data_IF_026470265752
#
_entry.id   IF_026470265752
#
_cell.length_a   1.000
_cell.length_b   1.000
_cell.length_c   1.000
_cell.angle_alpha   90.00
_cell.angle_beta   90.00
_cell.angle_gamma   90.00
#
_symmetry.space_group_name_H-M   'P 1'
#
loop_
_entity.id
_entity.type
_entity.pdbx_description
1 polymer ?
#
# COMPACT_ATOMS: atom_id res chain seq x y z
N UNK A 1 13.27 2.05 -0.13
CA UNK A 1 12.74 1.74 -1.55
C UNK A 1 11.67 3.08 -1.74
N UNK A 2 10.97 3.33 -1.14
CA UNK A 2 9.57 4.04 -1.11
C UNK A 2 9.70 5.27 -1.83
N UNK A 3 11.09 6.16 -1.58
CA UNK A 3 11.81 7.42 -2.12
C UNK A 3 11.76 7.13 -3.42
N UNK A 4 12.36 5.74 -4.34
CA UNK A 4 12.67 5.30 -5.21
C UNK A 4 11.67 5.13 -5.81
N UNK A 5 10.18 4.43 -5.60
CA UNK A 5 9.05 4.15 -6.24
C UNK A 5 8.30 5.37 -6.57
N UNK A 6 8.33 6.72 -5.34
CA UNK A 6 7.95 7.79 -5.42
C UNK A 6 8.68 8.53 -7.58
N UNK A 7 9.96 8.29 -7.16
CA UNK A 7 10.69 8.87 -8.77
C UNK A 7 10.22 8.10 -9.50
N UNK A 8 10.52 6.86 -9.43
CA UNK A 8 10.28 5.84 -10.53
C UNK A 8 8.58 6.13 -11.70
N UNK A 9 7.75 6.19 -10.71
CA UNK A 9 6.25 6.65 -11.08
C UNK A 9 6.08 8.51 -11.67
N UNK A 10 6.89 8.80 -11.14
CA UNK A 10 6.66 10.44 -11.38
C UNK A 10 7.57 10.24 -13.03
N UNK A 11 8.97 9.48 -13.08
CA UNK A 11 9.15 9.52 -14.09
C UNK A 11 8.39 9.07 -15.43
N UNK A 12 8.01 7.81 -15.21
CA UNK A 12 7.02 7.17 -16.01
C UNK A 12 5.67 7.83 -16.32
N UNK A 13 4.78 8.42 -15.39
CA UNK A 13 4.23 9.16 -15.42
C UNK A 13 4.12 10.79 -16.43
N UNK A 14 5.30 10.90 -16.69
CA UNK A 14 5.97 12.30 -17.35
C UNK A 14 5.90 12.09 -18.63
N UNK A 15 6.36 10.32 -18.65
CA UNK A 15 6.85 10.40 -19.70
C UNK A 15 5.48 8.82 -20.41
N UNK A 16 4.64 8.82 -19.74
CA UNK A 16 2.92 8.55 -20.55
C UNK A 16 3.75 6.78 -20.08
N UNK A 17 3.88 6.01 -19.49
CA UNK A 17 4.73 4.81 -19.34
C UNK A 17 4.31 3.76 -18.71
N UNK A 18 2.77 4.55 -17.74
CA UNK A 18 2.73 3.96 -16.96
C UNK A 18 1.43 3.29 -16.56
N UNK A 19 0.86 2.91 -18.12
CA UNK A 19 -0.72 2.85 -18.71
C UNK A 19 -1.42 3.74 -17.82
N UNK A 20 -1.38 4.75 -17.46
CA UNK A 20 -2.43 5.91 -17.44
C UNK A 20 -2.72 6.97 -18.47
N UNK A 21 -2.75 6.63 -19.49
CA UNK A 21 -3.03 7.07 -20.91
C UNK A 21 -1.49 8.21 -20.76
N UNK A 22 -2.33 9.36 -21.77
CA UNK A 22 -1.07 10.51 -22.28
C UNK A 22 -0.10 10.94 -21.21
N UNK A 23 0.89 11.47 -21.58
CA UNK A 23 1.85 11.85 -21.13
C UNK A 23 1.70 13.18 -19.86
N UNK A 24 2.16 13.40 -18.57
CA UNK A 24 2.27 14.20 -17.77
C UNK A 24 0.98 14.10 -16.49
N UNK A 25 0.50 14.95 -15.75
CA UNK A 25 0.07 15.00 -14.58
C UNK A 25 -1.33 15.09 -15.03
N UNK A 26 -2.42 14.18 -14.32
CA UNK A 26 -3.81 14.97 -13.91
C UNK A 26 -4.23 14.34 -12.59
N UNK A 27 -5.55 15.88 -12.37
CA UNK A 27 -5.86 14.64 -10.60
C UNK A 27 -6.62 13.70 -10.83
N UNK A 28 -7.00 13.58 -12.15
CA UNK A 28 -7.14 11.68 -12.25
C UNK A 28 -5.75 10.40 -12.11
N UNK A 29 -4.91 11.00 -12.75
CA UNK A 29 -3.74 10.29 -12.72
C UNK A 29 -2.89 10.45 -10.99
N UNK A 30 -3.08 11.48 -10.42
CA UNK A 30 -2.41 11.63 -9.17
C UNK A 30 -3.27 10.61 -8.28
N UNK A 31 -4.42 10.86 -8.08
CA UNK A 31 -5.29 10.10 -7.60
C UNK A 31 -5.15 7.84 -7.57
N UNK A 32 -4.53 7.98 -9.10
CA UNK A 32 -4.84 6.75 -9.55
C UNK A 32 -3.34 6.39 -9.16
N UNK A 33 -2.48 7.04 -8.63
CA UNK A 33 -1.10 6.89 -9.15
C UNK A 33 -1.35 6.19 -7.01
N UNK A 34 -2.11 7.26 -6.34
CA UNK A 34 -1.48 6.93 -5.03
C UNK A 34 -2.41 5.82 -4.40
N UNK A 35 -3.08 5.53 -5.07
CA UNK A 35 -3.80 3.86 -5.11
C UNK A 35 -3.49 2.93 -5.99
N UNK A 36 -2.15 3.21 -6.58
CA UNK A 36 -1.87 1.86 -7.60
C UNK A 36 -0.89 0.64 -6.51
N UNK A 37 -0.84 0.83 -5.11
CA UNK A 37 -0.36 0.23 -3.83
C UNK A 37 1.11 -0.48 -4.94
N UNK A 38 1.71 0.02 -5.64
CA UNK A 38 2.87 -0.81 -6.47
C UNK A 38 4.10 -0.81 -5.01
N UNK A 39 3.86 -2.65 -4.78
CA UNK A 39 5.61 -2.63 -4.02
C UNK A 39 6.65 -3.49 -4.69
N UNK A 40 7.35 -1.73 -4.77
CA UNK A 40 8.76 -2.07 -5.36
C UNK A 40 9.79 -3.12 -4.81
N UNK A 41 9.70 -3.69 -3.71
CA UNK A 41 10.49 -4.67 -3.45
C UNK A 41 9.98 -5.73 -4.09
N UNK A 42 8.75 -6.10 -4.63
CA UNK A 42 8.13 -7.51 -5.20
C UNK A 42 8.19 -6.91 -6.69
N UNK A 43 8.46 -5.62 -7.32
CA UNK A 43 8.94 -5.65 -8.39
C UNK A 43 10.60 -6.00 -8.72
N UNK A 44 10.92 -5.44 -7.55
CA UNK A 44 12.77 -5.60 -8.14
C UNK A 44 13.11 -7.05 -7.83
N UNK A 45 12.47 -8.25 -7.18
CA UNK A 45 12.97 -9.39 -6.67
C UNK A 45 12.01 -10.58 -6.82
N UNK A 46 10.42 -10.20 -7.40
CA UNK A 46 10.00 -11.65 -7.43
C UNK A 46 9.98 -12.76 -7.96
N UNK A 47 10.56 -11.89 -9.65
CA UNK A 47 11.15 -13.18 -10.39
C UNK A 47 12.34 -13.92 -10.30
N UNK A 48 13.39 -13.48 -9.64
CA UNK A 48 14.67 -13.91 -9.21
C UNK A 48 14.54 -15.16 -8.05
N UNK A 49 13.42 -14.35 -6.75
CA UNK A 49 13.02 -14.87 -5.96
C UNK A 49 12.05 -16.44 -6.25
N UNK A 50 11.17 -16.53 -7.20
CA UNK A 50 10.62 -17.25 -7.90
C UNK A 50 11.72 -18.37 -8.39
N UNK A 51 12.23 -17.81 -9.03
CA UNK A 51 13.51 -18.55 -10.22
C UNK A 51 14.35 -19.69 -8.78
N UNK A 52 14.78 -18.77 -7.60
CA UNK A 52 14.86 -19.45 -6.22
C UNK A 52 14.63 -20.41 -5.41
N UNK A 53 13.22 -20.16 -5.75
CA UNK A 53 11.67 -21.04 -4.98
C UNK A 53 11.59 -22.26 -5.68
N UNK A 54 11.93 -22.58 -6.67
CA UNK A 54 12.04 -23.56 -8.42
C UNK A 54 12.62 -24.57 -8.33
N UNK A 55 13.71 -23.97 -7.59
CA UNK A 55 15.24 -24.91 -7.64
C UNK A 55 15.24 -25.29 -6.26
N UNK A 56 14.54 -24.70 -5.04
CA UNK A 56 14.36 -25.57 -3.82
C UNK A 56 13.74 -26.48 -3.47
N UNK A 57 13.59 -26.90 -4.05
CA UNK A 57 12.81 -28.43 -3.83
C UNK A 57 10.89 -28.57 -4.25
N UNK A 58 10.74 -29.84 -3.93
CA UNK A 58 8.98 -29.77 -4.44
C UNK A 58 8.11 -29.53 -3.57
N UNK A 59 8.87 -29.17 -2.22
CA UNK A 59 8.11 -28.78 -1.35
C UNK A 59 7.69 -27.33 -1.20
N UNK A 60 8.39 -26.49 -1.91
CA UNK A 60 8.18 -25.18 -2.29
C UNK A 60 7.33 -24.69 -3.11
N UNK A 61 7.16 -25.68 -4.33
CA UNK A 61 5.76 -25.63 -5.55
C UNK A 61 4.94 -24.91 -5.23
N UNK A 62 4.12 -24.89 -4.28
CA UNK A 62 2.73 -23.88 -4.05
C UNK A 62 2.99 -22.71 -3.54
N UNK A 63 4.71 -22.54 -3.14
CA UNK A 63 4.21 -21.22 -2.37
C UNK A 63 4.99 -20.78 -3.66
N UNK A 64 5.89 -21.36 -4.46
CA UNK A 64 6.52 -20.31 -5.60
C UNK A 64 5.42 -20.10 -6.53
N UNK A 65 4.22 -21.04 -6.87
CA UNK A 65 3.00 -20.40 -8.04
C UNK A 65 2.29 -19.27 -7.38
N UNK A 66 2.37 -19.34 -5.43
CA UNK A 66 1.58 -18.11 -5.64
C UNK A 66 2.20 -16.75 -5.43
N UNK A 67 3.50 -16.86 -5.48
CA UNK A 67 4.59 -16.15 -5.57
C UNK A 67 4.47 -15.38 -6.80
N UNK A 68 4.71 -16.06 -7.70
CA UNK A 68 4.67 -16.24 -9.07
C UNK A 68 3.23 -15.31 -9.76
N UNK A 69 2.17 -15.58 -9.12
CA UNK A 69 0.99 -14.95 -9.70
C UNK A 69 0.80 -14.00 -8.49
N UNK A 70 1.32 -13.21 -7.67
CA UNK A 70 1.18 -12.27 -7.26
C UNK A 70 1.09 -10.77 -7.99
N UNK A 71 0.01 -10.33 -7.74
CA UNK A 71 -0.35 -8.88 -8.97
C UNK A 71 1.35 -7.88 -8.77
N UNK A 72 2.06 -8.21 -7.83
CA UNK A 72 3.30 -6.82 -7.25
C UNK A 72 2.18 -5.84 -6.80
N UNK A 73 0.75 -6.20 -6.26
CA UNK A 73 0.68 -4.78 -5.10
C UNK A 73 0.12 -5.36 -3.77
N UNK A 74 -0.09 -4.07 -3.47
CA UNK A 74 -0.88 -4.24 -1.67
C UNK A 74 -2.10 -3.60 -1.88
N UNK A 75 -2.81 -4.06 -2.56
CA UNK A 75 -3.97 -4.04 -2.33
C UNK A 75 -4.82 -5.24 -1.88
N UNK A 76 -5.82 -4.66 -1.15
CA UNK A 76 -6.69 -4.92 0.26
C UNK A 76 -7.03 -6.90 -0.48
N UNK A 77 -7.37 -7.16 -2.30
CA UNK A 77 -7.51 -8.26 -2.77
C UNK A 77 -5.95 -9.03 -3.08
N UNK A 78 -5.02 -8.36 -2.97
CA UNK A 78 -3.89 -8.78 -3.63
C UNK A 78 -3.48 -10.28 -3.15
N UNK A 79 -3.54 -11.02 -3.55
CA UNK A 79 -3.70 -12.90 -3.00
C UNK A 79 -1.83 -13.00 -3.29
N UNK A 80 -1.29 -13.18 -2.25
CA UNK A 80 0.55 -13.66 -2.15
C UNK A 80 1.73 -11.77 -1.75
N UNK A 81 0.73 -11.07 -1.93
CA UNK A 81 1.54 -10.10 -0.48
C UNK A 81 1.99 -10.78 0.52
N UNK A 82 1.05 -11.32 1.19
CA UNK A 82 1.10 -11.29 2.88
C UNK A 82 2.03 -12.60 2.90
N UNK A 83 2.55 -13.60 1.48
CA UNK A 83 3.41 -14.82 1.85
C UNK A 83 4.82 -13.97 1.30
N UNK A 84 4.66 -13.08 0.33
CA UNK A 84 6.04 -12.26 -0.40
C UNK A 84 6.74 -11.23 1.38
N UNK A 85 5.54 -10.78 1.83
CA UNK A 85 5.93 -9.66 3.05
C UNK A 85 6.89 -10.83 3.79
N UNK A 86 6.31 -11.80 4.45
CA UNK A 86 6.92 -12.63 5.45
C UNK A 86 8.57 -13.07 5.03
N UNK A 87 8.07 -13.60 3.78
CA UNK A 87 9.56 -14.00 3.11
C UNK A 87 10.62 -12.62 2.61
N UNK A 88 9.98 -11.24 2.90
CA UNK A 88 10.83 -10.50 2.66
C UNK A 88 11.02 -10.10 3.79
N UNK A 89 11.05 -9.92 4.76
CA UNK A 89 11.10 -10.13 6.32
C UNK A 89 12.60 -11.17 7.00
N UNK A 90 12.05 -12.31 6.26
CA UNK A 90 12.99 -13.72 6.72
C UNK A 90 14.25 -13.14 5.79
N UNK A 91 14.29 -12.62 4.60
CA UNK A 91 15.56 -11.95 3.74
C UNK A 91 16.34 -11.12 4.63
N UNK A 92 15.80 -10.45 5.49
CA UNK A 92 16.18 -8.91 6.09
C UNK A 92 15.94 -8.09 5.35
N UNK A 93 14.99 -8.10 4.58
CA UNK A 93 14.89 -6.87 3.68
C UNK A 93 15.62 -6.43 2.82
N UNK A 94 16.15 -5.08 2.58
CA UNK A 94 17.21 -4.18 1.79
C UNK A 94 18.38 -4.82 1.64
N UNK A 95 18.45 -5.46 2.92
CA UNK A 95 19.87 -6.64 3.05
C UNK A 95 20.25 -7.65 2.10
N UNK A 96 18.36 -7.85 1.48
CA UNK A 96 18.84 -8.69 0.87
C UNK A 96 19.35 -8.75 -0.94
N UNK A 97 19.46 -7.07 -1.16
CA UNK A 97 19.96 -6.77 -2.30
C UNK A 97 21.58 -7.26 -2.91
N UNK A 98 21.78 -7.53 -3.92
CA UNK A 98 22.95 -7.58 -4.43
C UNK A 98 24.10 -6.65 -4.85
N UNK A 99 23.34 -5.88 -5.47
CA UNK A 99 23.97 -4.28 -5.55
C UNK A 99 23.49 -3.44 -4.58
N UNK A 100 24.57 -2.89 -3.67
CA UNK A 100 24.44 -1.67 -2.89
C UNK A 100 24.24 -0.54 -3.70
N UNK A 101 23.68 0.47 -2.61
CA UNK A 101 23.13 1.42 -3.25
C UNK A 101 24.28 2.51 -3.71
N UNK A 102 24.52 3.38 -4.91
CA UNK A 102 25.04 4.16 -5.42
C UNK A 102 24.25 5.61 -5.60
N UNK A 103 25.14 6.54 -4.98
CA UNK A 103 25.00 7.76 -5.49
C UNK A 103 24.99 8.25 -7.06
N UNK A 104 25.42 7.47 -7.80
CA UNK A 104 25.77 7.63 -8.66
C UNK A 104 23.90 7.28 -9.85
N UNK A 105 23.27 6.48 -9.14
CA UNK A 105 21.99 5.39 -9.83
C UNK A 105 21.13 5.30 -8.60
N UNK A 106 20.69 6.13 -7.76
CA UNK A 106 20.02 6.14 -7.05
C UNK A 106 18.47 5.78 -7.35
N UNK A 107 18.68 5.84 -8.72
CA UNK A 107 17.29 5.30 -8.93
C UNK A 107 16.95 3.53 -9.47
N UNK A 108 18.21 3.02 -9.84
CA UNK A 108 18.76 1.85 -10.03
C UNK A 108 19.18 0.65 -9.09
N UNK A 109 19.27 1.49 -7.99
CA UNK A 109 20.69 0.71 -6.58
C UNK A 109 19.42 0.92 -4.99
N UNK A 110 19.61 0.29 -4.38
CA UNK A 110 20.03 -1.08 -4.65
C UNK A 110 19.34 -2.12 -5.66
N UNK A 111 19.77 -3.37 -5.97
CA UNK A 111 19.24 -4.48 -6.92
C UNK A 111 19.56 -5.29 -6.97
N UNK A 112 18.52 -6.09 -7.82
CA UNK A 112 19.27 -8.00 -7.88
C UNK A 112 19.08 -8.45 -6.20
N UNK A 113 18.97 -9.87 -6.59
CA UNK A 113 18.45 -10.43 -5.20
C UNK A 113 19.89 -11.09 -5.37
N UNK A 114 20.17 -11.59 -4.29
CA UNK A 114 21.27 -11.83 -3.44
C UNK A 114 21.24 -13.46 -3.79
N UNK A 115 21.26 -13.81 -4.81
CA UNK A 115 20.48 -15.87 -4.18
C UNK A 115 21.81 -16.37 -4.31
N UNK A 116 23.34 -15.87 -4.53
CA UNK A 116 24.52 -16.39 -3.48
C UNK A 116 25.21 -16.16 -2.47
N UNK A 117 24.72 -14.83 -1.42
CA UNK A 117 24.67 -14.75 -0.24
C UNK A 117 23.55 -15.17 0.90
N UNK A 118 22.03 -15.12 0.25
CA UNK A 118 21.09 -15.76 1.17
C UNK A 118 20.20 -17.03 0.79
N UNK A 119 20.04 -17.59 1.76
CA UNK A 119 18.80 -19.04 1.66
C UNK A 119 17.70 -18.07 1.26
N UNK A 120 17.03 -18.16 0.48
CA UNK A 120 15.80 -17.89 -0.41
C UNK A 120 14.88 -18.99 -0.72
N UNK A 121 15.36 -20.62 -0.24
CA UNK A 121 14.33 -21.60 -0.35
C UNK A 121 14.10 -21.88 1.35
N UNK A 122 14.81 -21.41 2.15
CA UNK A 122 14.73 -21.18 3.71
C UNK A 122 14.23 -20.33 4.37
N UNK A 123 14.11 -19.32 4.18
CA UNK A 123 13.19 -17.83 3.87
C UNK A 123 12.01 -18.15 3.41
N UNK A 124 11.58 -18.94 2.13
CA UNK A 124 10.12 -19.57 2.07
C UNK A 124 9.82 -20.35 2.69
N UNK A 125 10.58 -21.56 2.98
CA UNK A 125 9.91 -22.43 4.22
C UNK A 125 9.55 -21.93 5.57
N UNK A 126 10.51 -21.03 5.85
CA UNK A 126 10.34 -20.34 7.04
C UNK A 126 8.92 -19.60 7.14
N UNK A 127 8.73 -18.81 6.37
CA UNK A 127 7.38 -18.03 5.73
C UNK A 127 5.71 -19.33 5.67
N UNK A 128 5.88 -19.94 4.82
CA UNK A 128 5.23 -21.26 4.82
C UNK A 128 5.26 -21.66 6.22
N UNK A 129 6.20 -22.19 6.87
CA UNK A 129 5.92 -22.83 8.13
C UNK A 129 5.20 -21.70 9.45
N UNK A 130 5.15 -20.76 8.89
CA UNK A 130 4.82 -19.28 10.07
C UNK A 130 3.42 -19.36 10.05
N UNK A 131 3.14 -19.26 8.25
CA UNK A 131 1.65 -19.01 7.95
C UNK A 131 0.49 -20.41 8.21
N UNK A 132 1.52 -21.91 7.93
CA UNK A 132 0.84 -22.86 7.87
C UNK A 132 0.36 -23.30 9.41
N UNK A 133 1.28 -22.76 10.46
CA UNK A 133 0.76 -22.68 12.05
C UNK A 133 -0.01 -22.21 12.66
N UNK A 134 -0.27 -21.25 11.88
CA UNK A 134 -1.03 -20.48 12.43
C UNK A 134 -2.66 -20.56 11.63
N UNK A 135 -2.65 -21.72 10.75
CA UNK A 135 -3.70 -21.74 9.91
C UNK A 135 -3.90 -20.70 8.81
N UNK A 136 -3.67 -19.87 8.61
CA UNK A 136 -3.45 -18.99 7.11
C UNK A 136 -2.93 -19.48 6.20
N UNK A 137 -3.82 -19.52 4.71
CA UNK A 137 -3.54 -19.99 3.40
C UNK A 137 -2.53 -19.34 3.01
N UNK A 138 -1.47 -19.42 1.89
CA UNK A 138 -0.67 -18.95 1.80
C UNK A 138 -0.41 -18.03 0.58
N UNK A 139 -2.32 -18.04 0.01
CA UNK A 139 -2.79 -16.77 -0.90
C UNK A 139 -3.74 -16.45 -0.69
N UNK A 140 -3.53 -16.13 0.71
CA UNK A 140 -4.72 -15.42 1.89
C UNK A 140 -4.64 -14.19 1.28
N UNK A 141 -5.71 -13.28 0.61
CA UNK A 141 -6.02 -11.91 0.20
C UNK A 141 -5.06 -11.19 1.50
N UNK A 142 -4.63 -9.60 1.12
CA UNK A 142 -3.80 -9.23 2.11
C UNK A 142 -5.07 -8.52 3.40
N UNK A 143 -6.02 -7.63 3.01
CA UNK A 143 -7.23 -7.39 3.83
C UNK A 143 -7.87 -8.38 4.67
N UNK A 144 -7.45 -10.14 4.21
CA UNK A 144 -7.98 -10.77 5.36
C UNK A 144 -7.26 -11.33 6.57
N UNK A 145 -5.90 -9.84 6.27
CA UNK A 145 -4.73 -9.95 7.69
C UNK A 145 -5.03 -8.56 7.79
N UNK A 146 -4.61 -7.81 7.07
CA UNK A 146 -4.71 -6.32 7.77
C UNK A 146 -5.58 -5.17 7.12
N UNK A 147 -6.15 -5.05 8.27
CA UNK A 147 -7.13 -4.33 8.65
C UNK A 147 -7.11 -3.26 9.90
N UNK A 148 -8.46 -2.53 9.80
CA UNK A 148 -8.21 -1.85 11.00
C UNK A 148 -10.11 -1.80 11.40
N UNK A 149 -10.11 -2.19 12.70
CA UNK A 149 -11.54 -1.55 13.38
C UNK A 149 -11.76 -0.49 13.67
N UNK A 150 -12.93 -0.12 13.42
CA UNK A 150 -13.95 0.86 13.44
C UNK A 150 -14.94 0.56 14.37
N UNK A 151 -15.33 0.39 15.75
CA UNK A 151 -16.34 -1.23 16.31
C UNK A 151 -15.84 -1.94 16.04
N UNK A 152 -17.27 -2.76 15.51
CA UNK A 152 -16.98 -4.25 15.76
C UNK A 152 -16.90 -4.30 13.70
N UNK A 153 -16.88 -3.06 13.30
CA UNK A 153 -16.79 -3.27 12.33
C UNK A 153 -15.38 -3.32 11.62
N UNK A 154 -14.94 -4.88 10.39
CA UNK A 154 -13.44 -4.59 10.30
C UNK A 154 -13.42 -4.31 9.02
N UNK A 155 -12.27 -2.97 8.50
CA UNK A 155 -12.45 -2.94 7.50
C UNK A 155 -10.40 -3.22 6.68
N UNK A 156 -10.57 -3.75 5.81
CA UNK A 156 -9.66 -4.15 4.95
C UNK A 156 -9.22 -2.98 4.84
N UNK A 157 -7.35 -3.10 4.92
CA UNK A 157 -6.84 -2.13 4.50
C UNK A 157 -5.71 -2.59 3.46
N UNK A 158 -5.51 -1.35 2.72
CA UNK A 158 -4.47 -1.51 0.87
C UNK A 158 -3.11 -0.69 2.01
N UNK A 159 -1.90 -1.14 0.80
CA UNK A 159 -0.74 -0.51 1.30
C UNK A 159 0.38 -0.95 1.62
N UNK A 160 1.36 -0.80 2.13
CA UNK A 160 2.66 -2.43 2.56
C UNK A 160 3.26 -0.76 3.56
N UNK A 161 4.44 -1.63 4.32
CA UNK A 161 5.30 -1.01 5.01
C UNK A 161 6.55 -0.06 3.94
N UNK A 162 7.38 0.78 4.88
CA UNK A 162 8.46 1.38 3.98
C UNK A 162 9.48 0.37 3.31
N UNK A 163 9.96 -0.99 4.21
CA UNK A 163 10.63 -1.49 4.02
C UNK A 163 10.54 -2.71 2.48
N UNK A 164 9.42 -2.37 2.20
CA UNK A 164 8.47 -3.02 0.51
C UNK A 164 8.36 -1.70 -0.26
N UNK A 165 8.80 -0.69 0.08
CA UNK A 165 8.57 0.36 -1.22
C UNK A 165 7.56 0.87 -1.18
N UNK A 166 6.33 0.86 -0.67
CA UNK A 166 4.59 1.05 -1.08
C UNK A 166 5.13 3.02 -1.04
N UNK A 167 4.66 3.53 -2.36
CA UNK A 167 4.28 5.04 -2.18
C UNK A 167 3.04 5.06 -1.06
N UNK A 168 2.01 4.52 -1.27
CA UNK A 168 1.02 4.49 -0.22
C UNK A 168 1.14 3.46 0.75
N UNK A 169 1.85 4.24 2.09
CA UNK A 169 2.23 3.39 3.09
C UNK A 169 1.63 3.09 4.45
N UNK A 170 1.47 1.83 4.50
CA UNK A 170 0.59 1.33 5.72
C UNK A 170 1.73 0.72 7.13
N UNK A 171 2.04 1.12 7.76
CA UNK A 171 2.57 -0.19 8.74
C UNK A 171 1.86 -0.09 9.78
N UNK A 172 2.26 -1.80 10.08
CA UNK A 172 1.33 -2.35 10.74
C UNK A 172 2.00 -3.21 12.15
N UNK A 173 2.26 -3.76 13.41
CA UNK A 173 2.34 -4.81 14.11
C UNK A 173 1.41 -6.01 13.86
N UNK A 174 2.15 -7.31 13.26
CA UNK A 174 1.64 -8.39 13.14
C UNK A 174 1.36 -9.19 15.03
N UNK A 175 0.54 -9.49 15.34
CA UNK A 175 -0.24 -10.22 16.17
C UNK A 175 0.03 -11.75 16.10
N UNK A 176 0.16 -12.72 17.42
CA UNK A 176 0.79 -13.71 17.00
C UNK A 176 0.07 -14.77 16.37
N UNK A 177 -1.58 -14.09 15.95
CA UNK A 177 -2.40 -14.95 15.45
C UNK A 177 -2.00 -14.77 13.58
N UNK A 178 -0.95 -13.94 13.13
CA UNK A 178 -0.62 -13.46 12.27
C UNK A 178 -1.51 -11.84 11.33
N UNK A 179 -2.24 -11.29 12.34
CA UNK A 179 -2.96 -10.30 12.14
C UNK A 179 -1.97 -8.88 12.04
N UNK A 180 -1.87 -8.09 10.96
CA UNK A 180 -1.28 -6.90 10.64
C UNK A 180 -2.08 -5.65 11.47
N UNK A 181 -1.93 -5.21 12.19
CA UNK A 181 -2.48 -4.02 13.07
C UNK A 181 -1.97 -2.98 13.02
N UNK A 182 -2.58 -2.54 11.62
CA UNK A 182 -2.03 -0.70 11.77
C UNK A 182 -1.65 0.29 12.57
N UNK A 183 -0.93 0.95 12.51
CA UNK A 183 -0.43 1.59 13.36
C UNK A 183 0.05 2.93 13.33
N UNK A 184 0.94 3.36 11.69
CA UNK A 184 1.14 4.18 11.11
C UNK A 184 0.76 4.31 9.68
N UNK A 185 1.13 5.29 8.77
CA UNK A 185 1.08 5.17 7.66
C UNK A 185 0.67 6.36 7.10
N UNK A 186 -0.10 6.26 6.04
CA UNK A 186 -1.55 7.27 5.17
C UNK A 186 -2.25 7.92 5.98
N UNK A 187 -1.78 8.88 6.11
CA UNK A 187 -3.28 9.61 7.08
C UNK A 187 -4.13 10.38 6.29
N UNK A 188 -4.09 11.76 6.54
CA UNK A 188 -4.30 13.05 5.33
C UNK A 188 -3.79 13.18 3.87
N UNK A 189 -4.55 12.55 2.72
CA UNK A 189 -3.84 12.38 1.74
C UNK A 189 -4.67 13.59 0.93
N UNK A 190 -3.69 14.77 -0.04
CA UNK A 190 -4.83 14.91 -0.77
C UNK A 190 -4.17 14.99 -2.20
N UNK A 191 -5.17 15.05 -3.59
CA UNK A 191 -4.98 15.42 -4.41
C UNK A 191 -5.69 16.60 -4.97
N UNK A 192 -4.36 18.19 -5.46
CA UNK A 192 -5.41 18.98 -5.71
C UNK A 192 -4.85 19.44 -7.08
N UNK A 193 -5.28 20.30 -7.91
CA UNK A 193 -5.20 21.00 -9.02
C UNK A 193 -5.64 22.65 -9.14
N UNK A 194 -5.13 23.59 -9.47
CA UNK A 194 -5.27 24.98 -9.81
C UNK A 194 -6.14 25.24 -10.83
N UNK A 195 -7.31 25.67 -11.27
CA UNK A 195 -7.88 26.03 -12.19
C UNK A 195 -8.34 27.34 -12.55
N UNK A 196 -8.67 27.71 -13.91
CA UNK A 196 -9.29 29.04 -14.02
C UNK A 196 -10.48 29.27 -12.95
N UNK A 197 -11.28 28.46 -12.69
CA UNK A 197 -12.51 28.09 -12.13
C UNK A 197 -12.46 28.53 -10.67
N UNK A 198 -10.95 28.17 -10.04
CA UNK A 198 -10.37 27.99 -8.88
C UNK A 198 -9.95 26.44 -8.29
N UNK A 199 -9.51 26.35 -7.22
CA UNK A 199 -9.15 24.54 -7.08
C UNK A 199 -10.19 23.84 -7.13
N UNK A 200 -9.42 22.70 -7.12
CA UNK A 200 -10.43 21.62 -7.41
C UNK A 200 -9.57 20.21 -6.95
N UNK A 201 -9.92 19.76 -5.93
CA UNK A 201 -9.68 18.45 -5.26
C UNK A 201 -9.89 17.10 -4.96
N UNK A 202 -9.15 16.22 -4.35
CA UNK A 202 -10.00 15.31 -3.21
C UNK A 202 -9.29 15.11 -1.78
N UNK A 203 -9.68 14.76 -1.05
CA UNK A 203 -9.10 14.44 -0.34
C UNK A 203 -9.50 13.14 0.76
N UNK A 204 -8.76 12.16 1.51
CA UNK A 204 -9.11 11.41 2.74
C UNK A 204 -8.44 11.17 3.37
N UNK A 205 -8.94 11.23 4.52
CA UNK A 205 -8.21 11.13 5.92
C UNK A 205 -8.75 9.73 6.43
N UNK A 206 -7.65 9.04 5.93
CA UNK A 206 -8.20 7.64 6.12
C UNK A 206 -8.76 6.80 7.68
N UNK A 207 -7.99 7.59 8.96
CA UNK A 207 -8.83 7.25 10.07
C UNK A 207 -10.12 8.00 10.53
N UNK A 208 -10.76 8.69 9.07
CA UNK A 208 -12.15 9.61 9.75
C UNK A 208 -11.74 10.77 10.28
N UNK A 209 -12.49 11.56 10.57
CA UNK A 209 -12.39 12.95 11.54
C UNK A 209 -13.12 12.67 13.17
N UNK A 210 -13.34 11.59 13.12
CA UNK A 210 -14.11 11.53 14.24
C UNK A 210 -13.50 10.44 15.51
N UNK A 211 -13.00 10.30 16.50
CA UNK A 211 -12.72 9.39 17.26
C UNK A 211 -13.82 8.65 18.26
N UNK A 212 -14.89 9.27 18.29
CA UNK A 212 -15.92 9.25 19.10
C UNK A 212 -17.14 8.46 18.36
N UNK A 213 -16.61 6.62 18.80
CA UNK A 213 -17.81 5.99 18.24
C UNK A 213 -19.57 5.76 18.16
N UNK A 214 -19.88 7.07 18.53
CA UNK A 214 -21.41 7.13 17.94
C UNK A 214 -21.11 8.37 17.06
N UNK A 215 -20.24 8.79 16.73
CA UNK A 215 -20.19 10.12 15.59
C UNK A 215 -20.62 9.27 14.16
N UNK A 216 -21.19 9.99 13.27
CA UNK A 216 -21.48 9.70 11.82
C UNK A 216 -20.00 9.85 10.98
N UNK A 217 -18.88 10.28 11.72
CA UNK A 217 -18.05 10.61 11.19
C UNK A 217 -16.64 10.18 11.97
N UNK A 218 -17.11 8.67 12.30
CA UNK A 218 -16.16 7.88 13.02
C UNK A 218 -15.32 6.91 12.22
N UNK A 219 -16.13 6.44 11.25
CA UNK A 219 -15.89 5.39 10.15
C UNK A 219 -16.10 5.58 8.96
N UNK A 220 -16.84 6.53 8.25
CA UNK A 220 -17.22 7.21 7.27
C UNK A 220 -15.99 7.34 6.04
N UNK A 221 -14.73 7.58 6.19
CA UNK A 221 -13.47 8.04 5.23
C UNK A 221 -12.89 6.49 5.39
N UNK A 222 -12.59 6.38 6.43
CA UNK A 222 -12.04 4.43 6.53
C UNK A 222 -12.39 3.77 5.78
N UNK A 223 -13.77 3.63 5.67
CA UNK A 223 -14.50 2.95 5.04
C UNK A 223 -14.27 3.20 2.85
N UNK A 224 -14.19 4.65 2.98
CA UNK A 224 -13.67 4.96 1.27
C UNK A 224 -12.92 4.83 1.41
N UNK A 225 -11.54 5.13 2.25
CA UNK A 225 -9.84 4.72 2.10
C UNK A 225 -9.88 2.95 1.71
N UNK A 226 -10.61 1.97 2.83
CA UNK A 226 -11.10 0.53 2.54
C UNK A 226 -11.42 0.20 1.08
N UNK A 227 -11.96 1.46 0.29
CA UNK A 227 -12.43 0.87 -1.11
C UNK A 227 -11.81 1.67 -2.03
N UNK A 228 -10.79 2.62 -1.80
CA UNK A 228 -9.84 3.06 -2.56
C UNK A 228 -10.69 4.28 -3.39
N UNK A 229 -11.85 4.45 -2.78
CA UNK A 229 -12.04 6.05 -2.65
C UNK A 229 -11.78 7.28 -2.21
N UNK A 230 -12.13 8.10 -2.97
CA UNK A 230 -11.95 9.55 -2.83
C UNK A 230 -12.82 10.30 -2.21
N UNK A 231 -12.79 11.46 -1.30
CA UNK A 231 -13.32 12.27 -0.95
C UNK A 231 -13.77 13.60 -1.48
N UNK A 232 -14.55 14.19 -2.59
CA UNK A 232 -13.85 15.55 -3.50
C UNK A 232 -14.22 16.40 -2.37
N UNK A 233 -13.28 17.81 -2.64
CA UNK A 233 -13.00 18.39 -1.02
C UNK A 233 -13.97 19.78 -2.15
N UNK A 234 -14.55 20.44 -1.37
CA UNK A 234 -15.88 21.39 -1.74
C UNK A 234 -14.73 22.96 -0.75
N UNK A 235 -14.47 23.59 -1.78
CA UNK A 235 -13.93 24.92 -1.73
C UNK A 235 -14.48 26.58 -1.98
N UNK A 236 -15.35 26.29 -2.92
CA UNK A 236 -16.46 27.24 -3.18
C UNK A 236 -17.57 27.46 -1.98
N UNK A 237 -17.96 28.74 -1.78
CA UNK A 237 -19.38 28.80 -1.01
C UNK A 237 -20.74 27.93 -1.44
N UNK A 238 -20.91 28.18 -2.92
CA UNK A 238 -21.31 27.11 -3.92
C UNK A 238 -21.39 26.15 -3.34
N UNK A 239 -20.31 24.88 -3.70
CA UNK A 239 -19.76 24.00 -3.68
C UNK A 239 -20.57 23.47 -2.55
N UNK A 240 -20.13 24.20 -0.86
CA UNK A 240 -20.17 23.81 0.28
C UNK A 240 -21.42 23.85 0.84
N UNK A 241 -22.50 25.09 0.33
CA UNK A 241 -23.62 25.00 -0.11
C UNK A 241 -24.43 23.77 -0.69
N UNK A 242 -24.14 23.51 -1.76
CA UNK A 242 -24.52 22.59 -2.11
C UNK A 242 -24.11 20.62 -1.57
N UNK A 243 -23.44 20.88 -0.51
CA UNK A 243 -22.84 19.20 0.23
C UNK A 243 -24.07 18.70 0.31
N UNK A 244 -23.82 17.52 0.13
CA UNK A 244 -25.45 16.28 1.18
C UNK A 244 -24.69 16.49 2.53
N UNK A 245 -25.98 17.04 3.33
CA UNK A 245 -25.83 16.96 4.97
C UNK A 245 -25.10 18.48 5.07
N UNK A 246 -25.14 19.26 4.35
CA UNK A 246 -24.87 21.14 4.54
C UNK A 246 -25.42 21.65 5.65
N UNK A 247 -24.77 21.71 6.75
CA UNK A 247 -25.66 22.17 8.17
C UNK A 247 -24.53 23.52 8.79
N UNK A 248 -24.91 24.47 9.28
CA UNK A 248 -24.73 25.98 9.09
C UNK A 248 -25.07 26.15 10.77
N UNK A 249 -24.15 26.11 11.93
CA UNK A 249 -24.20 27.04 13.55
C UNK A 249 -23.19 28.01 13.51
N UNK A 250 -23.90 28.66 13.89
CA UNK A 250 -23.09 30.27 13.93
C UNK A 250 -23.35 29.77 16.35
N UNK A 251 -21.77 29.99 16.09
CA UNK A 251 -21.23 30.15 18.05
C UNK A 251 -20.86 31.46 17.82
N UNK A 252 -21.15 31.55 18.74
CA UNK A 252 -20.96 33.41 20.01
C UNK A 252 -21.12 33.14 21.44
N UNK A 253 -20.08 33.42 21.74
CA UNK A 253 -20.14 34.02 23.32
C UNK A 253 -19.49 35.63 23.94
N UNK A 254 -19.49 35.41 24.47
CA UNK A 254 -18.79 37.13 25.26
C UNK A 254 -17.97 36.71 25.73
N UNK A 255 -16.59 37.77 24.93
CA UNK A 255 -15.01 37.08 25.47
C UNK A 255 -14.79 37.25 26.93
#
# INVERSE_FOLDING_TARGET
LRTRLAAVMAEQRLAGTDGLGAPGFTLGNLRALFFSNRNLAGELVRDPLVAACRGGGADLAPACDVLAAWDLRADAGSRGAVLFREVWRALGGAAAFATPFSKADPLGTPSGLATDRIDVPGAIRAAVADLQAKGIALDVALGELQYELRGDERLPMTGCPDSEGCFNILTSRRDERGVYQPYTGSSFVMAAELTDQGPRGHAILRYSQSENPSSPHFADQTRLYAQERWLPLRFTERAIRAAPGYARKRVAGRR
#
